data_IF_451286466790
#
_entry.id   IF_451286466790
#
_cell.length_a   1.000
_cell.length_b   1.000
_cell.length_c   1.000
_cell.angle_alpha   90.00
_cell.angle_beta   90.00
_cell.angle_gamma   90.00
#
_symmetry.space_group_name_H-M   'P 1'
#
loop_
_entity.id
_entity.type
_entity.pdbx_description
1 polymer ?
#
# COMPACT_ATOMS: atom_id res chain seq x y z
N UNK A 1 3.74 9.50 -10.78
CA UNK A 1 3.55 8.98 -8.87
C UNK A 1 4.27 9.78 -8.44
N UNK A 2 5.58 10.38 -9.15
CA UNK A 2 6.13 11.38 -8.35
C UNK A 2 6.17 12.53 -9.24
N UNK A 3 5.30 13.23 -9.39
CA UNK A 3 4.76 14.26 -10.26
C UNK A 3 4.50 15.30 -9.41
N UNK A 4 4.89 16.31 -8.87
CA UNK A 4 4.08 17.60 -7.70
C UNK A 4 3.27 17.71 -8.58
N UNK A 5 2.96 18.07 -9.74
CA UNK A 5 1.91 18.74 -10.26
C UNK A 5 -0.02 18.07 -10.46
N UNK A 6 0.54 16.74 -9.87
CA UNK A 6 -1.20 16.27 -10.28
C UNK A 6 -1.01 15.47 -8.75
N UNK A 7 -0.64 15.88 -7.91
CA UNK A 7 -0.27 14.56 -6.69
C UNK A 7 -1.58 14.43 -5.66
N UNK A 8 -2.83 15.32 -5.98
CA UNK A 8 -3.97 15.37 -5.02
C UNK A 8 -4.62 14.89 -6.27
N UNK A 9 -4.95 14.31 -7.82
CA UNK A 9 -5.84 13.93 -8.31
C UNK A 9 -5.75 12.14 -7.90
N UNK A 10 -5.13 11.91 -7.77
CA UNK A 10 -4.55 9.80 -7.82
C UNK A 10 -5.83 9.59 -6.94
N UNK A 11 -5.98 10.35 -5.67
CA UNK A 11 -6.49 9.91 -4.33
C UNK A 11 -7.73 10.98 -3.62
N UNK A 12 -8.27 10.41 -2.74
CA UNK A 12 -9.17 11.31 -1.89
C UNK A 12 -8.29 12.13 -0.83
N UNK A 13 -8.14 13.54 -0.62
CA UNK A 13 -7.64 14.33 0.35
C UNK A 13 -8.81 14.22 1.67
N UNK A 14 -8.04 14.31 2.45
CA UNK A 14 -8.98 14.38 4.14
C UNK A 14 -10.06 15.04 4.19
N UNK A 15 -10.41 16.32 3.48
CA UNK A 15 -11.22 16.91 3.53
C UNK A 15 -12.54 15.79 2.35
N UNK A 16 -12.27 15.61 1.43
CA UNK A 16 -13.46 14.81 0.65
C UNK A 16 -13.95 13.85 1.17
N UNK A 17 -12.84 12.86 2.04
CA UNK A 17 -13.00 11.63 3.30
C UNK A 17 -13.69 12.03 3.75
N UNK A 18 -13.59 13.50 4.66
CA UNK A 18 -14.88 13.63 5.77
C UNK A 18 -15.90 14.52 4.94
N UNK A 19 -16.23 15.15 3.87
CA UNK A 19 -17.24 14.82 3.25
C UNK A 19 -18.22 13.91 3.08
N UNK A 20 -17.30 13.19 2.17
CA UNK A 20 -18.14 11.74 2.29
C UNK A 20 -18.96 10.77 3.27
N UNK A 21 -18.29 10.92 4.29
CA UNK A 21 -18.31 10.03 5.67
C UNK A 21 -19.96 11.23 6.27
N UNK A 22 -19.97 12.34 6.26
CA UNK A 22 -20.86 13.10 6.50
C UNK A 22 -22.04 12.57 5.74
N UNK A 23 -21.92 12.69 4.20
CA UNK A 23 -22.96 12.11 3.27
C UNK A 23 -23.74 11.28 3.69
N UNK A 24 -23.19 10.21 4.15
CA UNK A 24 -23.33 8.74 4.66
C UNK A 24 -23.80 8.17 5.93
N UNK A 25 -23.84 10.03 6.77
CA UNK A 25 -23.96 9.68 8.32
C UNK A 25 -23.18 8.75 8.58
N UNK A 26 -21.94 8.79 8.48
CA UNK A 26 -20.67 7.83 9.03
C UNK A 26 -19.82 8.66 9.70
N UNK A 27 -19.41 9.71 10.41
CA UNK A 27 -18.57 10.46 10.57
C UNK A 27 -18.04 9.78 12.27
N UNK A 28 -18.28 9.58 12.63
CA UNK A 28 -17.93 8.52 13.70
C UNK A 28 -16.90 7.61 13.62
N UNK A 29 -17.02 7.17 12.01
CA UNK A 29 -15.91 6.22 11.78
C UNK A 29 -15.00 6.92 10.70
N UNK A 30 -14.40 7.76 10.88
CA UNK A 30 -12.87 8.60 10.05
C UNK A 30 -12.03 8.22 10.76
N UNK A 31 -12.15 8.02 12.11
CA UNK A 31 -10.35 6.93 13.17
C UNK A 31 -10.42 6.23 12.08
N UNK A 32 -11.24 5.49 12.23
CA UNK A 32 -11.28 3.66 11.70
C UNK A 32 -10.85 4.02 10.19
N UNK A 33 -11.69 4.93 9.30
CA UNK A 33 -11.29 4.71 7.76
C UNK A 33 -9.73 5.60 7.67
N UNK A 34 -9.14 6.57 8.42
CA UNK A 34 -7.77 7.13 8.21
C UNK A 34 -6.97 5.70 8.83
N UNK A 35 -7.08 5.00 10.03
CA UNK A 35 -6.47 3.80 10.41
C UNK A 35 -5.89 2.71 9.12
N UNK A 36 -7.09 2.87 8.55
CA UNK A 36 -7.23 1.53 7.43
C UNK A 36 -6.81 1.76 5.71
N UNK A 37 -7.18 3.08 5.72
CA UNK A 37 -7.23 3.50 3.69
C UNK A 37 -6.20 4.78 3.93
N UNK A 38 -5.80 5.54 4.23
CA UNK A 38 -4.55 6.58 4.81
C UNK A 38 -3.27 6.34 4.40
N UNK A 39 -2.79 7.07 4.25
CA UNK A 39 -1.12 6.86 4.56
C UNK A 39 -0.50 7.12 2.74
N UNK A 40 -1.45 6.77 1.66
CA UNK A 40 -0.20 6.68 0.71
C UNK A 40 -0.05 8.45 0.38
N UNK A 41 1.00 8.50 -0.36
CA UNK A 41 2.11 9.39 -0.80
C UNK A 41 2.18 9.83 -2.23
N UNK A 42 1.28 10.68 -2.96
CA UNK A 42 1.65 10.98 -4.60
C UNK A 42 2.29 12.50 -4.73
N UNK A 43 3.61 12.87 -4.76
CA UNK A 43 5.15 13.67 -4.60
C UNK A 43 4.60 13.91 -3.40
N UNK A 44 3.65 15.44 -2.75
CA UNK A 44 4.00 15.69 -1.54
C UNK A 44 2.87 15.67 -1.08
N UNK A 45 1.31 15.31 -1.59
CA UNK A 45 0.08 15.27 -1.12
C UNK A 45 -0.08 13.53 -0.14
N UNK A 46 -0.43 13.14 0.95
CA UNK A 46 -0.73 12.16 1.26
C UNK A 46 -2.35 12.23 0.74
N UNK A 47 -3.04 10.98 0.65
CA UNK A 47 -4.34 10.66 -0.10
C UNK A 47 -4.89 9.29 0.16
N UNK A 48 -6.16 9.11 0.62
CA UNK A 48 -6.54 7.72 0.86
C UNK A 48 -6.58 6.94 -0.87
N UNK A 49 -6.79 5.50 -0.80
CA UNK A 49 -7.24 4.97 -1.54
C UNK A 49 -8.80 4.96 -1.66
N UNK A 50 -9.21 5.58 -3.25
CA UNK A 50 -10.76 5.96 -3.28
C UNK A 50 -11.40 4.72 -3.09
N UNK A 51 -10.59 3.57 -3.81
CA UNK A 51 -11.64 2.45 -4.17
C UNK A 51 -11.81 1.91 -2.95
N UNK A 52 -11.04 2.02 -2.14
CA UNK A 52 -11.62 1.28 -0.49
C UNK A 52 -12.63 1.98 0.54
N UNK A 53 -11.92 3.32 0.61
CA UNK A 53 -13.46 4.37 1.08
C UNK A 53 -14.81 4.05 0.66
N UNK A 54 -14.80 4.18 -0.94
CA UNK A 54 -15.99 3.66 -1.13
C UNK A 54 -16.48 2.75 -0.95
N UNK A 55 -16.09 1.31 -0.98
CA UNK A 55 -16.47 0.10 -0.86
C UNK A 55 -16.53 0.01 1.25
N UNK A 56 -15.83 0.86 1.96
CA UNK A 56 -16.28 0.80 3.52
C UNK A 56 -17.38 1.40 3.18
N UNK A 57 -17.35 2.80 2.53
CA UNK A 57 -18.69 3.22 3.18
C UNK A 57 -20.10 2.46 2.68
N UNK A 58 -19.69 1.93 1.21
CA UNK A 58 -21.22 0.63 0.82
C UNK A 58 -21.63 -0.51 1.82
N UNK A 59 -20.36 -1.00 2.20
CA UNK A 59 -20.18 -1.64 3.11
C UNK A 59 -21.15 -1.38 4.79
N UNK A 60 -21.08 -0.44 4.95
CA UNK A 60 -21.55 0.33 6.39
C UNK A 60 -23.43 0.60 5.91
N UNK A 61 -23.38 1.08 4.80
CA UNK A 61 -24.95 1.66 5.01
C UNK A 61 -25.56 -0.14 4.82
N UNK A 62 -25.50 -0.78 3.96
CA UNK A 62 -26.00 -2.50 4.05
C UNK A 62 -25.82 -2.79 5.78
N UNK A 63 -24.63 -2.81 6.17
CA UNK A 63 -24.51 -3.60 7.28
C UNK A 63 -23.47 -2.89 8.60
N UNK A 64 -24.27 -2.06 9.60
CA UNK A 64 -23.45 -1.03 10.22
C UNK A 64 -22.52 -1.37 10.94
N UNK A 65 -22.73 -3.01 11.44
CA UNK A 65 -21.75 -3.37 12.30
C UNK A 65 -20.77 -4.05 11.54
N UNK A 66 -20.36 -3.80 10.06
CA UNK A 66 -19.10 -4.17 8.97
C UNK A 66 -17.59 -3.68 9.39
N UNK A 67 -16.82 -4.60 9.53
CA UNK A 67 -15.33 -4.49 10.03
C UNK A 67 -14.91 -4.14 8.49
N UNK A 68 -13.99 -2.92 9.10
CA UNK A 68 -12.38 -2.62 7.61
C UNK A 68 -12.30 -3.49 7.35
N UNK A 69 -12.52 -4.07 6.08
CA UNK A 69 -11.88 -5.29 5.00
C UNK A 69 -10.64 -4.23 4.24
N UNK A 70 -10.11 -5.49 3.76
CA UNK A 70 -9.20 -5.12 2.48
C UNK A 70 -9.88 -5.49 0.99
N UNK A 71 -10.31 -4.07 0.58
CA UNK A 71 -10.88 -4.05 -0.62
C UNK A 71 -10.07 -4.09 -1.74
N UNK A 72 -9.25 -3.73 -2.09
CA UNK A 72 -8.12 -3.31 -2.95
C UNK A 72 -7.27 -4.62 -3.57
N UNK A 73 -6.58 -5.19 -2.17
CA UNK A 73 -5.80 -6.13 -2.31
C UNK A 73 -6.63 -7.73 -2.74
N UNK A 74 -8.14 -7.50 -2.97
CA UNK A 74 -8.52 -9.04 -3.25
C UNK A 74 -8.47 -9.11 -4.84
N UNK A 75 -8.01 -8.46 -5.32
CA UNK A 75 -8.07 -8.18 -7.14
C UNK A 75 -6.14 -9.11 -7.65
N UNK A 76 -5.92 -9.94 -7.10
CA UNK A 76 -4.83 -10.45 -7.91
C UNK A 76 -3.20 -10.17 -7.66
N UNK A 77 -2.96 -9.02 -6.76
CA UNK A 77 -1.75 -8.66 -6.53
C UNK A 77 -0.90 -9.62 -5.91
N UNK A 78 -1.53 -10.77 -4.85
CA UNK A 78 -0.59 -11.11 -3.68
C UNK A 78 -0.46 -12.26 -4.72
N UNK A 79 0.04 -12.89 -5.89
CA UNK A 79 0.45 -13.34 -6.68
C UNK A 79 1.91 -13.06 -6.95
N UNK A 80 2.16 -11.59 -7.18
CA UNK A 80 3.48 -11.03 -7.49
C UNK A 80 3.73 -11.63 -5.86
N UNK A 81 3.60 -10.95 -4.76
CA UNK A 81 3.99 -10.94 -3.73
C UNK A 81 5.04 -12.54 -3.55
N UNK A 82 3.76 -13.71 -3.27
CA UNK A 82 3.57 -14.88 -3.13
C UNK A 82 4.91 -15.27 -3.80
N UNK A 83 5.30 -15.23 -5.13
CA UNK A 83 6.36 -15.90 -5.95
C UNK A 83 7.49 -15.47 -5.55
N UNK A 84 7.46 -13.94 -5.08
CA UNK A 84 8.82 -13.44 -4.80
C UNK A 84 9.58 -14.32 -3.40
N UNK A 85 8.53 -14.44 -2.51
CA UNK A 85 8.60 -14.87 -1.40
C UNK A 85 9.35 -16.56 -1.45
N UNK A 86 8.42 -17.07 -2.03
CA UNK A 86 8.38 -18.59 -2.46
C UNK A 86 10.31 -19.24 -3.04
N UNK A 87 10.62 -18.69 -4.17
CA UNK A 87 11.99 -18.58 -4.02
C UNK A 87 13.19 -18.31 -3.36
N UNK A 88 14.11 -19.36 -3.47
CA UNK A 88 14.86 -19.83 -2.28
C UNK A 88 16.61 -19.39 -2.11
N UNK A 89 16.82 -18.15 -3.18
CA UNK A 89 18.16 -18.05 -3.58
C UNK A 89 18.62 -16.77 -2.49
N UNK A 90 19.72 -16.45 -2.17
CA UNK A 90 20.01 -15.96 -1.28
C UNK A 90 19.81 -14.10 -1.25
N UNK A 91 19.65 -14.00 -2.55
CA UNK A 91 18.54 -12.51 -2.54
C UNK A 91 17.62 -12.37 -2.20
N UNK A 92 16.63 -13.29 -2.21
CA UNK A 92 15.57 -13.27 -1.75
C UNK A 92 15.36 -13.19 0.19
N UNK A 93 16.13 -14.27 0.50
CA UNK A 93 16.86 -14.05 1.98
C UNK A 93 16.49 -12.34 2.42
N UNK A 94 17.42 -11.79 1.57
CA UNK A 94 17.48 -10.43 1.87
C UNK A 94 16.78 -9.59 1.69
N UNK A 95 15.46 -9.74 0.83
CA UNK A 95 14.33 -9.13 0.17
C UNK A 95 13.41 -9.53 1.40
N UNK A 96 13.24 -10.69 1.95
CA UNK A 96 12.40 -11.32 3.26
C UNK A 96 12.58 -10.61 4.34
N UNK A 97 14.70 -10.21 4.80
CA UNK A 97 14.58 -9.42 5.77
C UNK A 97 13.89 -8.11 5.72
N UNK A 98 14.16 -7.45 4.40
CA UNK A 98 13.89 -5.77 4.37
C UNK A 98 12.50 -5.97 4.46
N UNK A 99 11.56 -6.97 4.20
CA UNK A 99 10.19 -6.49 4.20
C UNK A 99 9.48 -7.07 5.63
N UNK A 100 10.19 -7.50 6.38
CA UNK A 100 9.97 -7.96 7.76
C UNK A 100 10.49 -6.46 8.45
N UNK A 101 11.29 -6.06 8.29
CA UNK A 101 11.36 -4.47 8.54
C UNK A 101 10.21 -3.58 8.40
N UNK A 102 10.23 -3.49 7.05
CA UNK A 102 8.52 -3.06 6.70
C UNK A 102 7.60 -2.81 7.75
N UNK A 103 6.99 -4.39 7.52
CA UNK A 103 6.49 -5.08 8.80
C UNK A 103 6.13 -4.69 9.98
N UNK A 104 7.27 -4.56 10.76
CA UNK A 104 7.43 -3.54 11.75
C UNK A 104 8.11 -2.37 11.84
N UNK A 105 7.55 -1.43 10.77
CA UNK A 105 7.30 -0.02 10.69
C UNK A 105 8.39 0.75 10.45
N UNK A 106 9.78 -0.23 10.22
CA UNK A 106 10.91 0.13 9.89
C UNK A 106 10.59 1.10 8.33
N UNK A 107 11.61 2.00 7.34
CA UNK A 107 11.69 2.16 6.03
C UNK A 107 12.80 1.55 5.38
N UNK A 108 12.59 0.98 4.38
CA UNK A 108 13.38 0.59 3.08
C UNK A 108 14.17 1.66 2.32
N UNK A 109 15.05 1.78 1.88
CA UNK A 109 15.58 2.55 0.70
C UNK A 109 16.14 1.88 -0.63
N UNK A 110 15.41 2.52 -1.55
CA UNK A 110 15.27 1.76 -2.43
C UNK A 110 15.47 2.41 -3.78
N UNK A 111 16.10 2.22 -4.68
CA UNK A 111 15.30 2.82 -6.24
C UNK A 111 14.48 1.83 -7.06
N UNK A 112 13.65 3.24 -7.43
CA UNK A 112 12.72 2.94 -7.86
C UNK A 112 12.35 3.36 -9.48
N UNK A 113 12.30 2.17 -10.76
CA UNK A 113 12.57 2.41 -11.65
C UNK A 113 10.75 2.21 -12.08
N UNK A 114 10.45 3.52 -12.75
CA UNK A 114 8.62 3.47 -12.87
C UNK A 114 8.75 3.21 -14.41
N UNK A 115 9.85 2.67 -15.23
CA UNK A 115 9.79 2.11 -16.65
C UNK A 115 9.70 0.82 -16.72
N UNK A 116 9.63 0.03 -15.63
CA UNK A 116 9.82 -1.41 -15.87
C UNK A 116 8.56 -1.96 -16.23
N UNK A 117 8.42 -2.52 -17.02
CA UNK A 117 7.51 -3.68 -18.35
C UNK A 117 6.99 -5.07 -17.23
N UNK A 118 5.92 -4.70 -18.11
CA UNK A 118 4.91 -6.45 -17.18
C UNK A 118 5.97 -7.71 -17.39
N UNK A 119 7.20 -7.63 -18.35
CA UNK A 119 7.78 -8.81 -18.77
C UNK A 119 9.05 -8.78 -17.75
N UNK A 120 9.08 -7.70 -16.93
CA UNK A 120 10.56 -7.41 -16.32
C UNK A 120 10.27 -7.35 -14.78
N UNK A 121 8.71 -7.49 -14.39
CA UNK A 121 8.72 -7.40 -13.06
C UNK A 121 9.19 -8.56 -11.90
N UNK A 122 9.37 -9.75 -12.90
CA UNK A 122 9.82 -10.71 -12.21
C UNK A 122 11.03 -10.98 -12.45
N UNK A 123 12.04 -10.62 -12.92
CA UNK A 123 13.40 -10.72 -13.40
C UNK A 123 14.75 -10.57 -12.55
N UNK A 124 14.20 -9.37 -11.50
CA UNK A 124 15.02 -8.87 -10.44
C UNK A 124 15.08 -8.53 -8.73
N UNK A 125 15.07 -9.08 -7.90
CA UNK A 125 14.89 -8.24 -6.80
C UNK A 125 14.69 -6.73 -6.76
N UNK A 126 15.80 -6.03 -7.47
CA UNK A 126 15.40 -4.47 -7.62
C UNK A 126 13.92 -4.30 -8.14
N UNK A 127 13.29 -5.21 -8.74
CA UNK A 127 11.98 -4.91 -9.55
C UNK A 127 11.28 -4.98 -9.04
N UNK A 128 11.25 -6.64 -7.84
CA UNK A 128 10.20 -6.17 -6.36
C UNK A 128 9.95 -4.98 -5.95
N UNK A 129 10.68 -3.99 -5.49
CA UNK A 129 10.14 -2.68 -4.83
C UNK A 129 9.69 -1.82 -5.77
N UNK A 130 10.26 -1.82 -6.78
CA UNK A 130 9.71 -0.75 -7.90
C UNK A 130 8.44 -2.00 -8.41
N UNK A 131 7.87 -2.76 -8.17
CA UNK A 131 6.71 -3.17 -8.42
C UNK A 131 5.63 -2.91 -7.21
N UNK A 132 6.32 -3.25 -6.04
CA UNK A 132 5.40 -2.99 -5.00
C UNK A 132 5.57 -1.70 -4.01
N UNK A 133 5.78 -0.87 -5.30
CA UNK A 133 5.48 0.79 -5.39
C UNK A 133 4.56 1.05 -5.93
N UNK A 134 4.81 0.71 -7.57
CA UNK A 134 3.98 0.70 -8.39
C UNK A 134 2.36 0.44 -8.46
N UNK A 135 2.37 -1.00 -7.37
CA UNK A 135 1.64 -1.91 -7.21
C UNK A 135 0.65 -1.08 -6.00
N UNK A 136 0.88 -0.27 -5.37
CA UNK A 136 0.65 0.91 -4.54
C UNK A 136 0.52 -0.72 -2.73
N UNK A 137 1.52 -1.45 -2.51
CA UNK A 137 1.82 -2.21 -1.28
C UNK A 137 2.69 -1.15 -0.91
N UNK A 138 3.68 -0.37 -1.44
CA UNK A 138 4.60 0.61 -0.49
C UNK A 138 4.18 1.95 -1.08
N UNK A 139 3.89 3.04 -0.47
CA UNK A 139 4.13 4.46 -0.71
C UNK A 139 5.67 4.91 0.03
N UNK A 140 6.02 5.91 -0.57
CA UNK A 140 7.18 7.08 -0.49
C UNK A 140 7.47 7.85 0.75
N UNK A 141 8.63 8.53 1.57
CA UNK A 141 8.33 9.43 2.74
C UNK A 141 9.26 9.78 2.11
N UNK A 142 9.23 10.52 1.14
CA UNK A 142 10.84 11.66 0.53
C UNK A 142 11.89 10.89 -0.39
N UNK A 143 12.56 11.31 -1.66
CA UNK A 143 13.76 11.00 -2.34
C UNK A 143 14.87 11.73 -1.58
N UNK A 144 16.03 10.54 -1.19
CA UNK A 144 17.05 10.90 -1.02
C UNK A 144 18.02 11.38 -1.81
N UNK A 145 19.28 12.18 -1.35
CA UNK A 145 20.07 13.08 -2.45
C UNK A 145 21.00 11.80 -3.73
N UNK A 146 20.61 10.58 -3.00
CA UNK A 146 21.44 9.72 -4.13
C UNK A 146 20.46 8.80 -4.62
N UNK A 147 19.47 9.77 -4.83
CA UNK A 147 18.20 8.97 -5.87
C UNK A 147 17.31 7.95 -5.45
N UNK A 148 17.43 7.49 -4.01
CA UNK A 148 16.94 6.04 -3.53
C UNK A 148 15.91 6.72 -2.51
N UNK A 149 14.33 6.10 -2.69
CA UNK A 149 13.30 6.39 -1.84
C UNK A 149 12.61 5.77 -0.83
N UNK A 150 12.38 6.23 0.04
CA UNK A 150 12.15 5.78 1.76
C UNK A 150 11.42 4.87 1.20
N UNK A 151 11.19 3.99 1.47
CA UNK A 151 9.67 2.94 1.19
C UNK A 151 9.07 2.57 2.69
N UNK A 152 7.94 2.85 2.60
CA UNK A 152 7.26 2.62 4.22
C UNK A 152 6.22 1.88 3.32
N UNK A 153 5.19 1.02 4.35
CA UNK A 153 4.11 0.40 4.21
C UNK A 153 2.70 1.74 4.51
N UNK A 154 1.79 1.75 3.54
CA UNK A 154 1.01 3.04 3.90
C UNK A 154 0.12 2.99 4.56
N UNK A 155 -0.92 1.76 5.20
CA UNK A 155 -2.04 1.62 6.27
C UNK A 155 -1.93 0.16 6.36
N UNK A 156 -2.95 -0.14 7.48
CA UNK A 156 -3.68 -1.47 7.52
C UNK A 156 -3.63 -2.75 6.99
N UNK A 157 -4.42 -1.97 5.99
CA UNK A 157 -4.60 -2.41 4.51
C UNK A 157 -3.73 -3.42 3.72
N UNK A 158 -2.63 -2.64 4.08
CA UNK A 158 -1.17 -3.25 2.94
C UNK A 158 -0.20 -3.73 3.89
N UNK A 159 -0.73 -3.90 5.32
CA UNK A 159 0.46 -4.36 6.21
C UNK A 159 -0.36 -5.76 6.65
N UNK A 160 -1.51 -6.34 6.56
CA UNK A 160 -2.25 -7.69 6.50
C UNK A 160 -1.46 -8.45 5.35
N UNK A 161 -1.10 -8.24 4.00
CA UNK A 161 -1.27 -8.90 3.17
C UNK A 161 0.94 -9.12 3.00
N UNK A 162 1.64 -8.03 3.83
CA UNK A 162 3.22 -8.55 3.90
C UNK A 162 3.33 -8.90 5.13
N UNK A 163 2.32 -9.61 6.42
CA UNK A 163 2.52 -10.18 7.27
C UNK A 163 3.06 -11.90 6.98
N UNK A 164 3.50 -12.48 7.36
CA UNK A 164 3.87 -13.75 6.80
C UNK A 164 2.87 -14.55 7.70
N UNK A 165 1.96 -15.52 6.72
CA UNK A 165 0.84 -16.11 7.19
C UNK A 165 1.08 -17.30 8.30
N UNK A 166 0.16 -17.02 8.99
CA UNK A 166 0.42 -18.11 10.38
C UNK A 166 0.21 -19.68 9.96
N UNK A 167 -0.37 -19.71 8.76
CA UNK A 167 -0.51 -21.29 8.31
C UNK A 167 0.68 -22.22 8.50
N UNK A 168 2.09 -21.46 8.16
CA UNK A 168 3.54 -22.21 8.47
C UNK A 168 4.23 -22.84 9.39
N UNK A 169 2.84 -23.09 10.31
CA UNK A 169 3.15 -23.80 11.91
C UNK A 169 2.48 -24.52 12.53
N UNK A 170 2.28 -25.86 11.88
CA UNK A 170 1.89 -26.95 12.41
C UNK A 170 3.10 -28.21 11.91
#
# INVERSE_FOLDING_TARGET
ITDADYDEMFGFNDKEVKEMLLTFDQQEKYDEVKEWYDGYRFGNADVYCPWDVVNYCADHLTHPGAVPKNYWLNTSGNEVINRFIDSVDEPQKLAKTELERLVSGNVVRKRIDEAITYKELYSTIDNLWSTLFMTGYLTQRGCEDDGRYRLVIPNRDCLLYTSPSPRDGA
#
